data_IF_565136248242
#
_entry.id   IF_565136248242
#
_cell.length_a   1.000
_cell.length_b   1.000
_cell.length_c   1.000
_cell.angle_alpha   90.00
_cell.angle_beta   90.00
_cell.angle_gamma   90.00
#
_symmetry.space_group_name_H-M   'P 1'
#
loop_
_entity.id
_entity.type
_entity.pdbx_description
1 polymer ?
#
# COMPACT_ATOMS: atom_id res chain seq x y z
N UNK A 1 -9.66 17.47 6.14
CA UNK A 1 -9.91 16.78 4.61
C UNK A 1 -8.56 15.82 5.10
N UNK A 2 -8.88 14.61 4.92
CA UNK A 2 -7.73 13.72 4.26
C UNK A 2 -6.91 13.86 3.32
N UNK A 3 -7.63 14.83 2.13
CA UNK A 3 -6.90 15.09 1.10
C UNK A 3 -5.82 16.08 1.16
N UNK A 4 -6.33 17.21 2.31
CA UNK A 4 -5.94 18.58 2.91
C UNK A 4 -4.70 18.37 4.03
N UNK A 5 -4.72 17.13 4.78
CA UNK A 5 -3.44 16.65 5.40
C UNK A 5 -2.40 16.02 4.88
N UNK A 6 -2.90 15.14 3.88
CA UNK A 6 -2.01 14.46 2.74
C UNK A 6 -1.37 15.91 1.78
N UNK A 7 -2.14 16.81 1.38
CA UNK A 7 -1.03 17.75 0.80
C UNK A 7 -0.36 18.55 1.58
N UNK A 8 -0.47 18.47 3.07
CA UNK A 8 0.55 19.02 4.06
C UNK A 8 1.97 18.30 4.08
N UNK A 9 1.84 16.87 3.68
CA UNK A 9 2.63 15.90 4.02
C UNK A 9 2.58 15.17 5.39
N UNK A 10 1.40 15.06 6.07
CA UNK A 10 0.90 14.12 6.96
C UNK A 10 1.11 13.02 6.76
N UNK A 11 2.24 12.21 7.18
CA UNK A 11 2.33 10.69 7.31
C UNK A 11 0.87 9.53 7.26
N UNK A 12 0.60 10.03 8.40
CA UNK A 12 -0.82 9.44 8.93
C UNK A 12 -2.13 9.97 8.00
N UNK A 13 -1.72 10.68 6.93
CA UNK A 13 -2.99 11.08 5.92
C UNK A 13 -3.22 10.25 4.81
N UNK A 14 -2.13 10.09 4.13
CA UNK A 14 -1.94 8.96 3.01
C UNK A 14 -2.33 7.51 2.92
N UNK A 15 -2.42 6.80 3.73
CA UNK A 15 -3.45 5.26 3.87
C UNK A 15 -3.98 5.55 3.88
N UNK A 16 -4.47 6.70 4.86
CA UNK A 16 -6.27 6.36 4.95
C UNK A 16 -7.21 6.75 3.64
N UNK A 17 -5.98 7.88 2.90
CA UNK A 17 -6.79 8.25 1.40
C UNK A 17 -6.37 7.26 0.78
N UNK A 18 -5.62 6.47 0.62
CA UNK A 18 -5.49 5.06 -0.47
C UNK A 18 -6.69 4.44 -0.06
N UNK A 19 -6.84 3.98 1.31
CA UNK A 19 -8.11 3.21 1.47
C UNK A 19 -9.45 4.09 0.74
N UNK A 20 -9.64 4.93 0.77
CA UNK A 20 -10.81 5.72 0.25
C UNK A 20 -10.91 5.45 -0.77
N UNK A 21 -10.03 5.94 -1.64
CA UNK A 21 -9.83 5.58 -3.00
C UNK A 21 -10.01 4.39 -3.80
N UNK A 22 -9.50 3.10 -2.78
CA UNK A 22 -9.73 2.05 -3.45
C UNK A 22 -10.72 1.16 -2.68
N UNK A 23 -11.19 1.84 -1.75
CA UNK A 23 -12.77 0.94 -1.25
C UNK A 23 -13.90 1.53 -1.58
N UNK A 24 -14.15 2.95 -1.33
CA UNK A 24 -14.76 3.89 -1.63
C UNK A 24 -15.43 4.46 -3.04
N UNK A 25 -14.15 5.04 -3.38
CA UNK A 25 -14.10 5.24 -4.56
C UNK A 25 -14.35 5.05 -5.57
N UNK A 26 -13.34 3.88 -5.73
CA UNK A 26 -13.26 2.42 -6.77
C UNK A 26 -11.97 3.10 -8.25
N UNK A 27 -11.09 4.49 -7.22
CA UNK A 27 -10.26 4.58 -8.12
C UNK A 27 -8.79 3.73 -7.78
N UNK A 28 -8.54 2.97 -8.43
CA UNK A 28 -7.47 2.63 -7.90
C UNK A 28 -5.84 3.44 -8.38
N UNK A 29 -5.76 3.33 -9.34
CA UNK A 29 -5.02 4.70 -10.04
C UNK A 29 -4.69 5.92 -8.93
N UNK A 30 -5.42 6.33 -8.20
CA UNK A 30 -5.25 7.49 -7.18
C UNK A 30 -5.13 6.63 -5.49
N UNK A 31 -5.63 5.66 -5.64
CA UNK A 31 -5.32 4.64 -4.56
C UNK A 31 -3.65 4.71 -4.80
N UNK A 32 -3.22 3.95 -5.30
CA UNK A 32 -1.78 3.87 -5.40
C UNK A 32 -0.72 4.89 -6.08
N UNK A 33 -1.05 6.31 -5.96
CA UNK A 33 -0.61 7.50 -5.74
C UNK A 33 -0.38 8.07 -4.38
N UNK A 34 -1.60 7.54 -3.71
CA UNK A 34 -1.66 7.89 -2.44
C UNK A 34 -0.66 7.32 -1.56
N UNK A 35 -0.53 5.44 -1.73
CA UNK A 35 0.21 4.60 -1.22
C UNK A 35 1.69 5.09 -1.10
N UNK A 36 1.76 5.23 -2.42
CA UNK A 36 3.17 5.85 -2.95
C UNK A 36 3.46 7.20 -2.18
N UNK A 37 3.09 7.45 -1.86
CA UNK A 37 3.02 9.47 -1.22
C UNK A 37 3.19 8.61 0.43
N UNK A 38 2.72 7.55 0.91
CA UNK A 38 2.46 7.47 1.95
C UNK A 38 3.69 6.41 2.68
N UNK A 39 4.20 5.81 1.35
CA UNK A 39 5.78 5.58 1.60
C UNK A 39 7.48 6.72 1.15
N UNK A 40 7.28 7.68 0.38
CA UNK A 40 8.16 8.56 0.15
C UNK A 40 7.92 8.89 1.75
N UNK A 41 6.56 9.32 2.40
CA UNK A 41 6.85 10.08 3.97
C UNK A 41 6.82 9.12 5.15
N UNK A 42 7.19 8.06 4.66
CA UNK A 42 8.02 7.23 5.57
C UNK A 42 6.78 6.09 6.20
N UNK A 43 5.53 6.08 5.64
CA UNK A 43 4.42 5.64 6.37
C UNK A 43 5.27 3.45 5.68
N UNK A 44 5.65 2.84 6.09
CA UNK A 44 5.88 1.39 5.90
C UNK A 44 4.48 0.81 6.30
N UNK A 45 3.61 0.92 6.47
CA UNK A 45 2.19 0.48 6.43
C UNK A 45 1.89 0.44 4.87
N UNK A 46 1.82 1.31 4.31
CA UNK A 46 0.95 1.78 2.78
C UNK A 46 1.88 0.71 1.61
N UNK A 47 3.29 0.04 1.86
CA UNK A 47 3.85 -0.90 1.57
C UNK A 47 2.91 -2.06 1.26
N UNK A 48 2.33 -2.64 2.14
CA UNK A 48 1.17 -3.88 2.28
C UNK A 48 -0.13 -3.90 1.70
N UNK A 49 -0.62 -2.46 1.78
CA UNK A 49 -1.84 -1.87 0.95
C UNK A 49 -1.66 -1.74 -0.29
N UNK A 50 -0.38 -1.36 -0.90
CA UNK A 50 -0.30 -1.03 -2.36
C UNK A 50 -0.03 -2.51 -3.00
N UNK A 51 0.80 -3.22 -2.20
CA UNK A 51 1.25 -4.99 -2.83
C UNK A 51 -0.41 -5.74 -3.19
N UNK A 52 -1.19 -4.84 -1.87
CA UNK A 52 -2.60 -6.02 -2.42
C UNK A 52 -3.37 -5.64 -3.48
N UNK A 53 -3.33 -4.40 -3.66
CA UNK A 53 -3.78 -3.22 -5.16
C UNK A 53 -2.52 -3.89 -6.31
N UNK A 54 -1.56 -4.13 -6.68
CA UNK A 54 -0.94 -5.16 -6.79
C UNK A 54 -1.51 -6.49 -7.34
N UNK A 55 -1.59 -7.40 -6.52
CA UNK A 55 -1.87 -8.57 -6.94
C UNK A 55 -3.47 -8.22 -6.97
N UNK A 56 -4.21 -7.40 -7.05
CA UNK A 56 -5.77 -7.78 -7.34
C UNK A 56 -5.83 -7.77 -8.96
N UNK A 57 -4.37 -6.93 -9.22
CA UNK A 57 -4.35 -6.42 -10.64
C UNK A 57 -3.40 -7.32 -11.59
N UNK A 58 -2.95 -8.26 -10.48
CA UNK A 58 -1.95 -9.34 -11.21
C UNK A 58 -0.34 -9.25 -11.45
N UNK A 59 -0.26 -7.55 -11.03
CA UNK A 59 1.29 -7.88 -11.07
C UNK A 59 2.46 -8.25 -9.83
N UNK A 60 2.42 -9.81 -9.88
CA UNK A 60 2.91 -10.53 -8.84
C UNK A 60 4.67 -9.92 -8.02
N UNK A 61 4.93 -9.48 -9.60
CA UNK A 61 6.49 -9.11 -9.19
C UNK A 61 6.75 -7.72 -8.31
N UNK A 62 5.94 -6.91 -8.54
CA UNK A 62 5.90 -5.60 -7.97
C UNK A 62 4.46 -5.42 -6.34
N UNK A 63 4.09 -6.63 -6.42
CA UNK A 63 3.79 -7.07 -5.51
C UNK A 63 4.48 -7.67 -4.33
N UNK A 64 5.03 -8.55 -4.69
CA UNK A 64 6.34 -9.13 -4.06
C UNK A 64 7.59 -8.22 -3.23
N UNK A 65 7.57 -7.18 -4.58
CA UNK A 65 8.76 -6.24 -3.88
C UNK A 65 8.15 -5.22 -2.54
N UNK A 66 6.96 -4.95 -2.81
CA UNK A 66 6.12 -4.10 -1.44
C UNK A 66 6.21 -5.38 -0.66
N UNK A 67 5.69 -6.92 -0.87
CA UNK A 67 5.06 -7.51 0.05
C UNK A 67 6.77 -7.63 1.36
N UNK A 68 7.99 -7.74 0.53
CA UNK A 68 9.47 -7.83 1.35
C UNK A 68 9.35 -6.57 1.91
N UNK A 69 9.27 -5.14 1.64
CA UNK A 69 9.91 -3.88 2.14
C UNK A 69 8.84 -3.95 3.28
N UNK A 70 7.53 -3.98 3.03
CA UNK A 70 6.15 -3.72 4.71
C UNK A 70 7.02 -5.23 5.55
N UNK A 71 7.16 -5.94 4.91
CA UNK A 71 7.71 -7.33 5.77
C UNK A 71 9.26 -6.95 6.89
N UNK A 72 10.15 -6.74 6.22
CA UNK A 72 11.49 -5.65 6.47
C UNK A 72 11.08 -4.77 7.62
N UNK A 73 9.82 -4.25 7.72
CA UNK A 73 9.75 -2.66 8.12
C UNK A 73 8.92 -3.68 10.00
N UNK A 74 8.57 -4.61 9.85
CA UNK A 74 7.82 -5.28 10.71
C UNK A 74 6.10 -5.11 10.56
N UNK A 75 6.08 -5.33 9.47
CA UNK A 75 4.14 -5.54 9.03
C UNK A 75 4.21 -6.87 8.60
N UNK A 76 3.74 -7.40 10.03
CA UNK A 76 2.72 -8.88 10.07
C UNK A 76 1.93 -9.19 8.87
N UNK A 77 1.29 -8.47 8.33
CA UNK A 77 0.34 -8.69 7.32
C UNK A 77 0.86 -8.39 6.19
N UNK A 78 1.99 -7.64 5.59
CA UNK A 78 2.86 -7.73 4.28
C UNK A 78 4.05 -9.02 4.33
N UNK A 79 4.71 -9.78 5.83
CA UNK A 79 4.89 -11.09 5.81
C UNK A 79 4.00 -12.08 5.75
N UNK A 80 3.24 -12.31 6.23
CA UNK A 80 1.82 -13.23 5.88
C UNK A 80 1.41 -13.19 4.71
N UNK A 81 0.98 -11.74 3.76
CA UNK A 81 0.93 -11.93 2.61
C UNK A 81 1.99 -12.44 1.39
N UNK A 82 3.29 -12.45 1.96
CA UNK A 82 4.37 -12.44 0.96
C UNK A 82 4.37 -14.18 1.42
N UNK A 83 4.23 -14.46 2.51
CA UNK A 83 4.26 -16.03 2.12
C UNK A 83 3.40 -16.80 1.46
N UNK A 84 1.87 -16.22 1.62
CA UNK A 84 1.44 -16.84 0.90
C UNK A 84 1.43 -16.70 -0.52
N UNK A 85 1.75 -15.51 -1.38
CA UNK A 85 2.55 -15.63 -2.82
C UNK A 85 3.82 -16.34 -2.84
N UNK A 86 4.52 -16.54 -2.02
CA UNK A 86 5.56 -17.49 -2.32
C UNK A 86 5.12 -18.94 -2.06
N UNK A 87 4.48 -19.65 -1.55
CA UNK A 87 3.64 -20.48 -2.02
C UNK A 87 2.75 -21.21 -2.83
N UNK A 88 2.49 -20.21 -3.75
CA UNK A 88 1.56 -19.99 -4.87
C UNK A 88 1.69 -20.37 -5.94
N UNK A 89 3.61 -19.54 -6.83
CA UNK A 89 4.52 -19.62 -7.39
C UNK A 89 4.63 -20.69 -7.72
#
# INVERSE_FOLDING_TARGET
MLETGAARGEVASWLPLGNLYANELGDPDAAEAAYRSGIAAGDGHSHHNLAVLLLDRGDLDRAEFHLRLGAASGDALAAAALRRLLEED
#
